data_IF_210267265459
#
_entry.id   IF_210267265459
#
_cell.length_a   1.000
_cell.length_b   1.000
_cell.length_c   1.000
_cell.angle_alpha   90.00
_cell.angle_beta   90.00
_cell.angle_gamma   90.00
#
_symmetry.space_group_name_H-M   'P 1'
#
loop_
_entity.id
_entity.type
_entity.pdbx_description
1 polymer ?
#
# COMPACT_ATOMS: atom_id res chain seq x y z
N UNK A 1 -14.21 -39.18 -1.69
CA UNK A 1 -14.48 -38.95 -0.18
C UNK A 1 -13.99 -37.24 0.31
N UNK A 2 -14.46 -36.70 -0.35
CA UNK A 2 -14.21 -34.69 0.27
C UNK A 2 -14.66 -35.04 1.09
N UNK A 3 -13.85 -34.77 2.07
CA UNK A 3 -13.51 -34.16 3.46
C UNK A 3 -13.53 -32.93 3.74
N UNK A 4 -15.01 -32.09 3.66
CA UNK A 4 -15.54 -30.90 3.56
C UNK A 4 -15.14 -30.28 5.17
N UNK A 5 -13.95 -29.34 5.30
CA UNK A 5 -14.08 -29.18 6.56
C UNK A 5 -14.90 -27.81 6.51
N UNK A 6 -16.08 -27.54 7.09
CA UNK A 6 -16.75 -26.36 7.47
C UNK A 6 -16.00 -25.64 8.02
N UNK A 7 -15.38 -24.62 7.28
CA UNK A 7 -15.05 -23.24 8.11
C UNK A 7 -15.78 -22.49 9.23
N UNK A 8 -15.11 -22.47 10.40
CA UNK A 8 -15.75 -22.22 11.58
C UNK A 8 -16.20 -20.36 11.45
N UNK A 9 -17.22 -20.40 12.61
CA UNK A 9 -18.16 -18.63 11.79
C UNK A 9 -17.04 -17.23 11.99
N UNK A 10 -15.37 -17.47 12.88
CA UNK A 10 -14.73 -16.56 12.95
C UNK A 10 -13.96 -16.35 11.64
N UNK A 11 -13.34 -17.73 11.08
CA UNK A 11 -12.99 -17.96 9.64
C UNK A 11 -13.77 -17.33 8.29
N UNK A 12 -15.33 -17.62 8.26
CA UNK A 12 -15.95 -16.96 7.45
C UNK A 12 -15.95 -15.60 7.99
N UNK A 13 -16.02 -15.15 8.58
CA UNK A 13 -16.16 -13.98 9.10
C UNK A 13 -14.74 -12.79 8.76
N UNK A 14 -13.89 -12.99 9.24
CA UNK A 14 -12.56 -13.27 8.36
C UNK A 14 -12.19 -12.79 6.95
N UNK A 15 -12.57 -13.90 6.31
CA UNK A 15 -12.58 -13.70 4.97
C UNK A 15 -14.04 -13.04 4.34
N UNK A 16 -14.40 -12.70 4.68
CA UNK A 16 -15.33 -11.72 4.41
C UNK A 16 -14.91 -10.29 4.59
N UNK A 17 -14.14 -10.10 5.46
CA UNK A 17 -13.42 -8.59 5.62
C UNK A 17 -12.34 -8.47 5.08
N UNK A 18 -11.58 -9.86 4.84
CA UNK A 18 -10.57 -9.60 3.39
C UNK A 18 -10.55 -9.64 2.18
N UNK A 19 -12.00 -10.22 2.04
CA UNK A 19 -12.78 -9.84 0.95
C UNK A 19 -13.48 -8.12 0.52
N UNK A 20 -13.88 -8.03 1.25
CA UNK A 20 -13.95 -6.51 1.71
C UNK A 20 -12.64 -5.23 1.41
N UNK A 21 -11.65 -5.74 2.36
CA UNK A 21 -10.53 -4.78 1.72
C UNK A 21 -9.77 -5.31 0.34
N UNK A 22 -9.85 -6.86 -0.09
CA UNK A 22 -9.27 -6.80 -1.83
C UNK A 22 -9.93 -6.11 -2.48
N UNK A 23 -11.45 -6.25 -2.60
CA UNK A 23 -12.11 -5.16 -3.26
C UNK A 23 -12.17 -3.44 -3.37
N UNK A 24 -12.03 -3.07 -2.36
CA UNK A 24 -11.39 -1.72 -1.37
C UNK A 24 -10.37 -1.44 -2.44
N UNK A 25 -9.23 -2.13 -1.82
CA UNK A 25 -7.85 -2.08 -2.79
C UNK A 25 -7.81 -1.96 -4.34
N UNK A 26 -7.98 -2.98 -4.74
CA UNK A 26 -8.42 -2.89 -6.47
C UNK A 26 -9.31 -1.83 -6.68
N UNK A 27 -10.58 -1.34 -6.29
CA UNK A 27 -11.18 -0.03 -6.59
C UNK A 27 -10.54 0.86 -6.41
N UNK A 28 -9.60 1.14 -5.33
CA UNK A 28 -8.84 2.40 -5.10
C UNK A 28 -7.90 2.36 -6.69
N UNK A 29 -7.26 1.63 -7.31
CA UNK A 29 -6.12 1.44 -7.69
C UNK A 29 -7.35 1.92 -9.38
N UNK A 30 -8.29 1.32 -9.91
CA UNK A 30 -9.10 2.16 -10.65
C UNK A 30 -9.52 3.41 -10.68
N UNK A 31 -10.07 3.66 -9.12
CA UNK A 31 -10.31 5.45 -9.24
C UNK A 31 -8.63 6.22 -9.06
N UNK A 32 -7.76 5.63 -8.60
CA UNK A 32 -6.85 6.22 -9.00
C UNK A 32 -6.52 6.42 -10.72
N UNK A 33 -6.48 5.21 -11.44
CA UNK A 33 -6.48 5.55 -13.30
C UNK A 33 -7.04 6.28 -13.52
N UNK A 34 -8.29 6.16 -13.00
CA UNK A 34 -9.41 7.46 -13.87
C UNK A 34 -8.85 8.77 -13.13
N UNK A 35 -8.61 8.92 -12.03
CA UNK A 35 -8.84 10.02 -11.83
C UNK A 35 -7.09 10.74 -12.80
N UNK A 36 -5.79 9.78 -12.43
CA UNK A 36 -4.91 10.32 -13.21
C UNK A 36 -4.91 10.46 -14.94
N UNK A 37 -6.09 9.70 -15.58
CA UNK A 37 -6.09 10.31 -16.62
C UNK A 37 -7.14 11.66 -16.48
N UNK A 38 -7.98 11.83 -16.18
CA UNK A 38 -8.56 12.97 -15.81
C UNK A 38 -8.26 13.91 -16.05
N UNK A 39 -7.00 14.18 -14.65
CA UNK A 39 -6.48 14.95 -14.69
C UNK A 39 -5.65 16.03 -15.67
N UNK A 40 -5.19 14.68 -16.65
CA UNK A 40 -4.11 14.90 -17.39
C UNK A 40 -4.81 15.44 -18.63
N UNK A 41 -6.43 15.24 -19.06
CA UNK A 41 -7.24 15.69 -19.84
C UNK A 41 -7.53 16.88 -19.10
N UNK A 42 -7.81 17.67 -18.48
CA UNK A 42 -8.00 18.99 -17.77
C UNK A 42 -6.96 19.53 -17.30
N UNK A 43 -5.41 19.16 -17.18
CA UNK A 43 -4.85 20.34 -17.02
C UNK A 43 -3.39 19.38 -18.38
N UNK A 44 -2.89 20.54 -17.98
CA UNK A 44 -1.34 20.43 -18.59
C UNK A 44 -0.22 20.16 -17.75
N UNK A 45 0.29 19.28 -17.90
CA UNK A 45 1.55 18.37 -17.55
C UNK A 45 2.39 19.28 -16.99
N UNK A 46 2.95 19.75 -15.36
CA UNK A 46 3.57 20.36 -14.77
C UNK A 46 5.36 20.08 -15.10
N UNK A 47 5.45 18.75 -14.98
CA UNK A 47 6.45 18.00 -15.11
C UNK A 47 6.43 17.59 -16.74
N UNK A 48 8.01 18.05 -17.41
CA UNK A 48 8.67 17.55 -18.69
C UNK A 48 9.66 16.51 -18.91
N UNK A 49 9.71 16.21 -17.76
CA UNK A 49 10.86 14.85 -17.93
C UNK A 49 10.63 13.42 -18.32
N UNK A 50 9.34 13.48 -18.62
CA UNK A 50 8.57 12.47 -18.85
C UNK A 50 9.09 11.65 -20.44
N UNK A 51 8.68 13.11 -21.31
CA UNK A 51 9.18 13.12 -23.00
C UNK A 51 10.72 12.76 -23.01
N UNK A 52 11.62 13.43 -22.62
CA UNK A 52 12.92 12.90 -21.93
C UNK A 52 12.97 11.41 -22.17
N UNK A 53 13.71 11.07 -23.56
CA UNK A 53 14.62 9.92 -23.78
C UNK A 53 15.92 9.92 -24.34
N UNK A 54 16.92 10.31 -23.59
CA UNK A 54 17.86 10.24 -24.39
C UNK A 54 18.26 9.02 -24.60
N UNK A 55 19.42 8.74 -25.54
CA UNK A 55 20.25 7.26 -26.02
C UNK A 55 20.56 6.89 -24.80
N UNK A 56 20.86 5.27 -24.57
CA UNK A 56 21.67 4.76 -23.22
C UNK A 56 23.20 5.20 -23.73
N UNK A 57 23.67 5.01 -22.65
CA UNK A 57 25.56 5.39 -22.42
C UNK A 57 26.27 4.09 -23.12
N UNK A 58 26.12 3.04 -22.53
CA UNK A 58 26.67 2.06 -22.74
C UNK A 58 26.55 0.76 -23.61
N UNK A 59 24.82 1.04 -23.98
CA UNK A 59 24.29 -0.07 -24.96
C UNK A 59 23.47 0.88 -25.75
N UNK A 60 23.97 1.11 -26.87
CA UNK A 60 22.96 2.05 -28.13
C UNK A 60 21.69 0.68 -28.35
N UNK A 61 20.78 0.67 -28.49
CA UNK A 61 19.72 -0.33 -28.85
C UNK A 61 19.55 0.35 -30.51
N UNK A 62 19.83 -0.79 -31.33
CA UNK A 62 19.49 -0.62 -32.46
C UNK A 62 17.91 0.17 -32.61
N UNK A 63 17.78 1.35 -33.71
CA UNK A 63 16.39 1.83 -33.92
C UNK A 63 15.46 0.50 -34.42
N UNK A 64 14.77 0.09 -33.14
CA UNK A 64 13.21 -1.07 -33.32
C UNK A 64 12.63 -0.29 -34.46
N UNK A 65 11.71 -0.94 -35.42
CA UNK A 65 11.37 -0.66 -36.03
C UNK A 65 9.76 0.12 -35.78
N UNK A 66 8.68 1.42 -36.48
CA UNK A 66 8.37 1.90 -35.56
C UNK A 66 7.10 0.76 -35.06
N UNK A 67 6.22 1.53 -33.90
CA UNK A 67 5.37 0.75 -33.18
C UNK A 67 4.17 0.71 -34.18
N UNK A 68 3.04 -0.40 -34.02
CA UNK A 68 1.99 -0.60 -34.82
C UNK A 68 0.96 0.58 -33.84
N UNK A 69 0.73 1.23 -32.46
CA UNK A 69 0.19 2.05 -32.07
C UNK A 69 0.94 3.04 -31.21
N UNK A 70 1.79 4.05 -31.91
CA UNK A 70 2.70 5.31 -31.33
C UNK A 70 1.56 6.01 -30.62
N UNK A 71 0.65 6.23 -30.95
CA UNK A 71 -0.18 7.24 -30.18
C UNK A 71 -0.51 6.52 -28.62
N UNK A 72 -0.64 5.40 -28.44
CA UNK A 72 -0.77 4.52 -27.07
C UNK A 72 0.68 4.73 -26.58
N UNK A 73 1.92 4.08 -27.27
CA UNK A 73 2.82 3.88 -26.51
C UNK A 73 3.28 5.34 -25.93
N UNK A 74 2.85 6.40 -26.85
CA UNK A 74 3.25 8.16 -26.02
C UNK A 74 2.05 8.75 -25.04
N UNK A 75 1.43 7.96 -25.28
CA UNK A 75 0.74 8.18 -23.97
C UNK A 75 0.86 7.71 -22.25
N UNK A 76 1.66 6.24 -23.03
CA UNK A 76 1.42 5.67 -21.29
C UNK A 76 2.95 6.68 -21.19
N UNK A 77 4.20 6.73 -21.98
CA UNK A 77 5.63 7.16 -21.61
C UNK A 77 5.32 8.20 -21.46
N UNK A 78 4.17 9.47 -21.45
CA UNK A 78 3.77 10.38 -20.68
C UNK A 78 3.10 10.23 -19.65
N UNK A 79 2.75 8.79 -19.50
CA UNK A 79 2.19 8.57 -18.18
C UNK A 79 3.42 8.65 -16.69
N UNK A 80 4.72 8.76 -17.25
CA UNK A 80 6.13 8.16 -16.90
C UNK A 80 6.33 9.54 -16.01
N UNK A 81 6.36 9.95 -14.98
CA UNK A 81 6.54 11.37 -14.02
C UNK A 81 7.31 11.12 -12.53
N UNK A 82 7.73 12.32 -12.38
CA UNK A 82 8.59 12.21 -11.56
C UNK A 82 9.82 11.27 -11.11
N UNK A 83 10.64 10.74 -9.93
CA UNK A 83 11.22 9.43 -9.73
C UNK A 83 11.06 8.20 -10.86
N UNK A 84 9.59 8.20 -11.29
CA UNK A 84 9.25 6.94 -12.01
C UNK A 84 10.46 7.44 -13.33
N UNK A 85 10.65 8.43 -14.14
CA UNK A 85 11.20 8.36 -15.06
C UNK A 85 13.12 7.18 -14.94
N UNK A 86 13.66 7.48 -13.44
CA UNK A 86 14.26 7.39 -12.90
C UNK A 86 14.47 5.48 -13.17
N UNK A 87 13.37 5.10 -12.57
CA UNK A 87 13.21 3.72 -12.78
C UNK A 87 12.53 2.88 -13.90
N UNK A 88 12.00 3.11 -14.74
CA UNK A 88 12.28 3.11 -16.09
C UNK A 88 13.60 3.44 -17.15
N UNK A 89 14.23 4.53 -16.63
CA UNK A 89 15.61 4.71 -17.15
C UNK A 89 16.52 3.76 -16.66
N UNK A 90 16.48 2.91 -15.35
CA UNK A 90 17.01 1.99 -14.74
C UNK A 90 17.12 0.34 -15.32
N UNK A 91 15.71 0.54 -15.28
CA UNK A 91 15.24 -0.63 -16.16
C UNK A 91 15.79 -0.65 -17.46
N UNK A 92 15.75 0.04 -18.21
CA UNK A 92 16.33 0.52 -19.52
C UNK A 92 17.65 0.25 -19.93
N UNK A 93 18.46 1.09 -19.07
CA UNK A 93 20.00 1.06 -19.65
C UNK A 93 20.66 0.63 -18.50
N UNK A 94 20.03 0.64 -17.56
CA UNK A 94 20.92 0.50 -16.06
C UNK A 94 21.23 1.45 -15.54
N UNK A 95 22.67 1.39 -14.36
CA UNK A 95 22.53 2.22 -13.15
C UNK A 95 23.90 3.08 -14.20
N UNK A 96 23.35 4.00 -15.36
CA UNK A 96 24.32 5.23 -16.02
C UNK A 96 24.85 6.01 -14.71
N UNK A 97 24.34 6.54 -14.03
CA UNK A 97 24.97 8.05 -13.02
C UNK A 97 24.66 7.80 -11.85
N UNK A 98 25.69 8.43 -11.14
CA UNK A 98 25.56 7.83 -9.19
C UNK A 98 23.95 8.01 -8.78
N UNK A 99 23.99 9.33 -9.52
CA UNK A 99 22.66 9.77 -8.77
C UNK A 99 21.22 8.67 -8.52
N UNK A 100 21.63 7.95 -9.49
CA UNK A 100 20.34 6.24 -9.79
C UNK A 100 20.79 5.66 -8.44
N UNK A 101 21.21 5.52 -7.88
CA UNK A 101 21.80 4.99 -7.00
C UNK A 101 20.88 4.80 -5.50
N UNK A 102 20.42 6.21 -5.14
CA UNK A 102 19.31 6.30 -4.29
C UNK A 102 17.83 5.51 -4.64
N UNK A 103 17.59 4.66 -5.91
CA UNK A 103 16.76 4.30 -6.31
C UNK A 103 16.90 2.19 -6.30
N UNK A 104 16.27 1.80 -5.63
CA UNK A 104 16.43 0.53 -5.03
C UNK A 104 16.37 -0.20 -6.19
N UNK A 105 17.20 -1.50 -6.78
CA UNK A 105 17.29 -2.18 -7.92
C UNK A 105 16.18 -3.29 -7.84
N UNK A 106 15.64 -3.79 -6.95
CA UNK A 106 14.56 -4.90 -7.27
C UNK A 106 12.83 -4.57 -7.92
N UNK A 107 12.89 -3.25 -7.65
CA UNK A 107 11.64 -2.76 -8.96
C UNK A 107 12.32 -2.50 -10.26
N UNK A 108 13.36 -1.99 -10.54
CA UNK A 108 13.50 -2.05 -11.58
C UNK A 108 14.18 -3.51 -12.38
N UNK A 109 14.61 -4.40 -11.46
CA UNK A 109 14.60 -5.71 -11.97
C UNK A 109 13.14 -6.49 -12.04
N UNK A 110 12.13 -6.61 -11.38
CA UNK A 110 11.27 -6.77 -11.94
C UNK A 110 10.48 -5.73 -12.87
N UNK A 111 10.50 -4.63 -13.39
CA UNK A 111 10.32 -3.99 -14.56
C UNK A 111 10.29 -4.60 -16.05
N UNK A 112 11.77 -4.92 -16.12
CA UNK A 112 12.80 -5.80 -16.92
C UNK A 112 12.53 -7.21 -17.15
N UNK A 113 12.38 -8.06 -15.90
CA UNK A 113 11.44 -9.17 -16.20
C UNK A 113 10.54 -9.34 -17.01
N UNK A 114 9.19 -8.44 -16.01
CA UNK A 114 8.03 -8.45 -16.64
C UNK A 114 7.79 -7.53 -18.57
N UNK A 115 8.73 -7.47 -18.49
CA UNK A 115 8.96 -6.88 -20.28
C UNK A 115 9.46 -7.88 -21.33
N UNK A 116 10.31 -8.25 -20.04
CA UNK A 116 10.99 -9.59 -21.61
C UNK A 116 9.74 -10.71 -21.03
N UNK A 117 9.12 -11.05 -20.23
CA UNK A 117 8.77 -12.22 -20.32
C UNK A 117 6.77 -12.14 -20.43
N UNK A 118 6.39 -11.46 -19.40
CA UNK A 118 4.14 -11.53 -18.90
C UNK A 118 4.38 -10.32 -21.16
N UNK A 119 4.97 -9.55 -20.79
CA UNK A 119 4.46 -8.07 -21.46
C UNK A 119 5.38 -8.33 -23.04
N UNK A 120 6.20 -8.89 -23.14
CA UNK A 120 7.04 -8.90 -24.36
C UNK A 120 6.39 -9.17 -25.29
N UNK A 121 4.91 -9.61 -25.73
CA UNK A 121 4.33 -9.73 -27.33
C UNK A 121 3.70 -8.11 -27.60
N UNK A 122 3.62 -7.21 -26.49
CA UNK A 122 2.81 -6.07 -26.81
C UNK A 122 4.46 -4.94 -26.82
N UNK A 123 5.87 -5.41 -26.97
CA UNK A 123 6.70 -4.40 -27.33
C UNK A 123 6.66 -4.04 -29.21
N UNK A 124 6.48 -4.76 -29.78
CA UNK A 124 6.12 -4.25 -31.50
C UNK A 124 4.75 -3.67 -31.79
N UNK A 125 3.81 -2.86 -30.65
CA UNK A 125 2.32 -2.63 -30.42
C UNK A 125 2.75 -1.51 -29.90
N UNK A 126 3.34 -1.31 -28.61
CA UNK A 126 3.48 0.09 -28.08
C UNK A 126 5.28 0.85 -27.30
N UNK A 127 6.12 -0.14 -28.36
CA UNK A 127 7.44 0.68 -28.16
C UNK A 127 7.47 -0.21 -26.54
N UNK A 128 9.24 -0.29 -26.54
CA UNK A 128 10.02 -0.77 -25.08
C UNK A 128 9.52 -0.39 -24.05
N UNK A 129 9.79 0.95 -24.22
CA UNK A 129 9.88 1.97 -23.00
C UNK A 129 8.64 2.26 -22.18
N UNK A 130 7.45 2.00 -23.14
CA UNK A 130 6.07 1.91 -22.67
C UNK A 130 5.65 0.82 -22.22
N UNK A 131 6.34 -0.26 -22.65
CA UNK A 131 6.05 -1.98 -22.14
C UNK A 131 6.75 -1.93 -20.76
N UNK A 132 8.09 -1.52 -20.72
CA UNK A 132 8.41 -1.09 -19.06
C UNK A 132 8.11 -0.15 -18.46
N UNK A 133 7.07 0.79 -18.48
CA UNK A 133 6.80 1.90 -17.72
C UNK A 133 5.31 0.80 -17.74
N UNK A 134 4.51 0.27 -18.58
CA UNK A 134 3.26 -1.00 -17.69
C UNK A 134 3.74 -1.87 -16.83
N UNK A 135 4.90 -2.24 -17.45
CA UNK A 135 5.45 -3.23 -16.02
C UNK A 135 5.58 -2.50 -15.32
N UNK A 136 6.39 -1.79 -15.39
CA UNK A 136 6.23 -0.99 -12.87
C UNK A 136 5.00 -0.23 -13.04
N UNK A 137 3.63 -0.05 -14.02
CA UNK A 137 2.49 0.26 -13.54
C UNK A 137 2.17 -1.32 -12.30
N UNK A 138 1.82 -2.20 -13.36
CA UNK A 138 1.27 -3.60 -13.06
C UNK A 138 1.91 -3.63 -11.57
N UNK A 139 3.56 -3.93 -11.42
CA UNK A 139 4.02 -4.04 -10.62
C UNK A 139 3.91 -3.58 -8.99
N UNK A 140 3.81 -2.08 -9.27
CA UNK A 140 3.01 -1.20 -8.45
C UNK A 140 1.95 -1.81 -7.53
N UNK A 141 0.92 -1.56 -8.41
CA UNK A 141 -0.66 -1.95 -7.89
C UNK A 141 -0.93 -3.45 -7.59
N UNK A 142 -0.06 -3.98 -8.09
CA UNK A 142 -0.01 -5.40 -7.51
C UNK A 142 0.61 -5.48 -6.47
N UNK A 143 1.78 -4.88 -6.11
CA UNK A 143 2.17 -4.86 -4.63
C UNK A 143 1.51 -4.33 -3.65
N UNK A 144 0.51 -3.15 -3.88
CA UNK A 144 -0.07 -2.37 -3.53
C UNK A 144 -1.60 -3.29 -2.90
N UNK A 145 -1.58 -4.09 -3.18
CA UNK A 145 -3.06 -5.09 -3.04
C UNK A 145 -2.39 -5.85 -2.50
N UNK A 146 -0.97 -6.35 -2.68
CA UNK A 146 -0.57 -7.29 -1.53
C UNK A 146 -0.17 -6.58 -0.12
N UNK A 147 0.35 -5.21 -0.10
CA UNK A 147 0.81 -4.49 1.04
C UNK A 147 -0.89 -4.60 1.86
N UNK A 148 -1.72 -3.81 1.36
CA UNK A 148 -2.82 -3.59 1.76
C UNK A 148 -3.28 -5.18 2.74
N UNK A 149 -3.54 -6.17 2.12
CA UNK A 149 -3.84 -7.19 3.03
C UNK A 149 -3.04 -7.73 3.80
N UNK A 150 -2.13 -7.65 3.36
CA UNK A 150 -0.99 -7.68 4.74
C UNK A 150 -0.83 -6.97 5.94
N UNK A 151 -1.14 -5.33 5.85
CA UNK A 151 -1.59 -4.54 7.24
C UNK A 151 -2.48 -4.50 7.29
N UNK A 152 -3.48 -5.04 6.79
CA UNK A 152 -5.16 -5.61 7.68
C UNK A 152 -4.51 -6.68 8.41
N UNK A 153 -4.26 -7.80 7.97
CA UNK A 153 -3.82 -9.04 8.86
C UNK A 153 -2.52 -8.07 10.18
N UNK A 154 -1.61 -7.35 9.67
CA UNK A 154 -0.71 -6.94 11.23
C UNK A 154 -1.14 -6.13 11.88
N UNK A 155 -2.38 -5.25 11.35
CA UNK A 155 -3.18 -4.45 12.27
C UNK A 155 -4.04 -5.28 13.57
N UNK A 156 -4.59 -6.27 12.75
CA UNK A 156 -5.53 -7.38 14.13
C UNK A 156 -4.57 -7.46 14.81
N UNK A 157 -3.33 -7.83 14.32
CA UNK A 157 -2.39 -8.76 15.30
C UNK A 157 -1.69 -7.76 16.48
N UNK A 158 -1.23 -6.77 15.88
CA UNK A 158 -1.05 -5.38 17.02
C UNK A 158 -2.46 -5.04 18.08
N UNK A 159 -3.47 -5.30 17.22
CA UNK A 159 -4.46 -4.36 18.10
C UNK A 159 -4.62 -5.07 18.95
N UNK A 160 -4.46 -6.43 19.15
CA UNK A 160 -4.66 -7.41 20.04
C UNK A 160 -3.65 -7.46 20.85
N UNK A 161 -2.67 -7.09 20.32
CA UNK A 161 -1.85 -6.95 21.58
C UNK A 161 -1.26 -6.04 22.29
N UNK A 162 -1.63 -5.03 21.71
CA UNK A 162 -1.98 -3.23 23.05
C UNK A 162 -3.19 -3.58 23.69
N UNK A 163 -3.93 -4.17 23.10
CA UNK A 163 -5.43 -4.32 23.75
C UNK A 163 -5.34 -5.61 25.35
N UNK A 164 -4.83 -5.98 24.98
CA UNK A 164 -4.23 -7.90 26.20
C UNK A 164 -3.83 -7.03 26.55
N UNK A 165 -2.17 -7.03 26.37
CA UNK A 165 -1.17 -6.06 27.06
C UNK A 165 -1.58 -5.01 28.15
N UNK A 166 -2.45 -3.67 27.41
CA UNK A 166 -2.88 -2.72 28.03
C UNK A 166 -3.92 -3.05 29.43
N UNK A 167 -5.27 -4.27 29.11
CA UNK A 167 -5.60 -4.74 30.22
C UNK A 167 -4.90 -5.36 31.30
N UNK A 168 -4.10 -6.30 30.76
CA UNK A 168 -2.39 -6.93 32.28
C UNK A 168 -2.02 -5.59 32.52
N UNK A 169 -1.62 -4.31 31.88
CA UNK A 169 -0.62 -3.56 33.01
C UNK A 169 -1.80 -2.77 33.52
N UNK A 170 -3.53 -2.66 33.08
CA UNK A 170 -4.29 -1.86 33.84
C UNK A 170 -5.12 -3.06 35.62
N UNK A 171 -4.69 -4.07 35.00
CA UNK A 171 -5.16 -5.25 36.27
C UNK A 171 -4.05 -4.95 37.24
N UNK A 172 -2.71 -4.75 36.67
CA UNK A 172 -1.20 -4.48 37.56
C UNK A 172 -1.11 -3.36 38.10
N UNK A 173 -2.17 -2.36 37.76
CA UNK A 173 -2.40 -1.45 38.92
C UNK A 173 -1.15 -0.13 38.09
N UNK A 174 -0.35 -0.12 36.90
CA UNK A 174 0.29 0.34 36.10
C UNK A 174 -0.16 0.97 35.26
N UNK A 175 -1.34 1.97 35.71
CA UNK A 175 -2.36 3.07 34.75
C UNK A 175 -1.19 3.83 33.63
N UNK A 176 -0.18 4.66 33.99
CA UNK A 176 0.32 5.21 32.72
C UNK A 176 1.12 4.20 31.90
N UNK A 177 1.55 2.60 31.88
CA UNK A 177 1.59 2.27 30.76
C UNK A 177 0.36 1.39 30.15
N UNK A 178 -0.62 1.75 30.79
CA UNK A 178 -2.09 1.26 30.56
C UNK A 178 -2.42 2.05 29.22
N UNK A 179 -2.78 3.58 30.07
CA UNK A 179 -2.67 4.27 28.81
C UNK A 179 -2.65 4.49 27.84
N UNK A 180 -1.00 4.39 27.41
CA UNK A 180 0.04 4.24 26.67
C UNK A 180 -0.38 3.25 25.31
N UNK A 181 -0.48 2.04 26.21
CA UNK A 181 -0.78 0.74 25.56
C UNK A 181 -2.03 0.55 25.10
N UNK A 182 -2.97 1.16 25.61
CA UNK A 182 -4.89 1.16 24.85
C UNK A 182 -4.72 2.41 23.94
N UNK A 183 -4.16 3.21 24.14
CA UNK A 183 -3.92 4.42 23.07
C UNK A 183 -3.16 3.94 21.49
N UNK A 184 -1.77 3.24 21.53
CA UNK A 184 -1.38 2.05 20.94
C UNK A 184 -2.42 1.70 20.11
N UNK A 185 -3.16 1.14 20.84
CA UNK A 185 -4.85 0.10 19.81
C UNK A 185 -5.35 0.74 19.28
N UNK A 186 -5.64 1.84 19.61
CA UNK A 186 -6.14 2.98 18.95
C UNK A 186 -5.68 3.31 17.54
N UNK A 187 -4.27 3.20 17.19
CA UNK A 187 -3.85 3.86 16.28
C UNK A 187 -3.82 2.61 15.29
N UNK A 188 -3.56 1.74 15.80
CA UNK A 188 -3.38 0.15 14.93
C UNK A 188 -4.89 0.12 13.98
N UNK A 189 -6.00 0.29 15.11
CA UNK A 189 -7.70 0.44 14.43
C UNK A 189 -8.34 1.42 15.36
N UNK A 190 -9.16 2.23 14.77
CA UNK A 190 -10.44 3.18 15.16
C UNK A 190 -10.97 2.01 16.04
N UNK A 191 -11.27 1.06 16.38
CA UNK A 191 -12.25 0.42 17.26
C UNK A 191 -11.13 0.45 18.68
N UNK A 192 -9.75 0.71 18.36
CA UNK A 192 -9.51 0.81 19.93
C UNK A 192 -9.59 1.84 20.99
N UNK A 193 -10.51 3.16 20.19
CA UNK A 193 -11.27 3.95 20.89
C UNK A 193 -12.04 3.64 21.95
N UNK A 194 -12.49 2.62 21.86
CA UNK A 194 -13.45 1.86 23.11
C UNK A 194 -12.83 1.61 23.95
N UNK A 195 -11.53 1.19 24.03
CA UNK A 195 -10.03 0.78 25.01
C UNK A 195 -10.63 2.01 25.68
N UNK A 196 -10.62 2.95 26.06
CA UNK A 196 -10.65 4.49 26.68
C UNK A 196 -11.82 4.25 27.78
N UNK A 197 -12.83 3.68 27.43
CA UNK A 197 -13.56 3.11 28.53
C UNK A 197 -13.60 2.56 29.89
N UNK A 198 -12.34 1.81 29.57
CA UNK A 198 -11.61 1.00 30.72
C UNK A 198 -11.34 2.11 31.95
N UNK A 199 -10.88 3.42 31.19
CA UNK A 199 -10.13 4.14 32.36
C UNK A 199 -12.21 5.00 32.69
N UNK A 200 -12.62 5.12 31.94
CA UNK A 200 -14.13 5.94 32.05
C UNK A 200 -14.77 5.10 33.68
N UNK A 201 -14.73 3.93 33.45
CA UNK A 201 -15.15 3.10 34.30
C UNK A 201 -15.07 3.09 35.61
N UNK A 202 -13.56 2.66 35.48
CA UNK A 202 -12.25 3.02 36.54
C UNK A 202 -12.33 4.49 37.24
N UNK A 203 -12.64 5.76 36.71
CA UNK A 203 -13.01 6.67 37.58
C UNK A 203 -14.11 6.49 37.94
N UNK A 204 -15.64 6.42 37.52
CA UNK A 204 -16.72 6.23 37.98
C UNK A 204 -16.48 5.42 39.24
N UNK A 205 -16.09 4.32 39.40
CA UNK A 205 -15.83 3.10 40.60
C UNK A 205 -15.13 3.99 41.56
N UNK A 206 -14.57 4.33 41.15
CA UNK A 206 -13.32 5.40 42.47
C UNK A 206 -14.64 6.86 42.77
N UNK A 207 -15.33 7.10 41.98
CA UNK A 207 -15.99 8.31 42.84
C UNK A 207 -17.23 7.69 42.94
N UNK A 208 -18.38 6.39 42.39
CA UNK A 208 -18.81 5.55 43.66
C UNK A 208 -18.63 5.58 45.04
N UNK A 209 -17.41 4.91 44.91
CA UNK A 209 -17.09 4.76 46.24
C UNK A 209 -16.70 5.35 47.43
N UNK A 210 -15.92 6.55 47.07
CA UNK A 210 -15.91 8.05 47.41
C UNK A 210 -16.98 8.54 48.33
N UNK A 211 -17.91 8.51 46.89
CA UNK A 211 -19.59 9.19 47.83
C UNK A 211 -20.18 7.81 48.87
N UNK A 212 -19.96 6.96 48.73
CA UNK A 212 -20.62 6.02 49.23
C UNK A 212 -20.30 6.08 51.41
N UNK A 213 -18.77 5.67 51.26
CA UNK A 213 -17.92 6.09 52.01
C UNK A 213 -18.26 7.67 52.90
N UNK A 214 -18.13 8.13 51.77
CA UNK A 214 -18.72 9.93 52.35
C UNK A 214 -20.32 9.81 53.15
N UNK A 215 -21.22 9.51 52.43
CA UNK A 215 -22.31 8.86 53.34
C UNK A 215 -22.30 8.06 54.40
N UNK A 216 -21.50 7.28 54.64
CA UNK A 216 -21.54 6.39 55.77
C UNK A 216 -20.84 7.05 57.12
N UNK A 217 -20.11 8.15 56.89
CA UNK A 217 -19.46 8.59 58.09
C UNK A 217 -20.09 9.72 58.74
N UNK A 218 -21.37 9.91 58.11
CA UNK A 218 -22.83 10.59 58.49
C UNK A 218 -23.84 10.03 59.32
#
# INVERSE_FOLDING_TARGET
MATGYSKSPLELLNSSHQSKVLKAAIFSRFVLLILSILWRTLLAPYDTSAPLNPTCLHNPSPPLPSPLLPSLGSAIEKGVVWDSVYFVRIAQCGYEYEQFYAFLPLLPACMFVFSQTVFAPLVPLIDYRAVLALSGYVVCNVAFIFTAMYFYRYSESLYALFSVGGCYYLVSRANNIAVLWLALSGFARSNGVLNAGYFGFQAMHQAYDAFYLKKSAF
#
